data_IF_978816347559
#
_entry.id   IF_978816347559
#
_cell.length_a   1.000
_cell.length_b   1.000
_cell.length_c   1.000
_cell.angle_alpha   90.00
_cell.angle_beta   90.00
_cell.angle_gamma   90.00
#
_symmetry.space_group_name_H-M   'P 1'
#
loop_
_entity.id
_entity.type
_entity.pdbx_description
1 polymer ?
#
# COMPACT_ATOMS: atom_id res chain seq x y z
N UNK A 1 2.58 19.68 -17.28
CA UNK A 1 3.04 19.52 -18.68
C UNK A 1 2.79 17.89 -19.15
N UNK A 2 3.52 17.38 -18.74
CA UNK A 2 3.60 15.74 -19.10
C UNK A 2 2.58 15.19 -19.87
N UNK A 3 1.64 14.75 -18.74
CA UNK A 3 0.21 14.82 -18.99
C UNK A 3 -0.75 14.85 -19.89
N UNK A 4 -0.84 16.67 -19.76
CA UNK A 4 -1.59 17.27 -20.92
C UNK A 4 -0.70 16.94 -22.41
N UNK A 5 0.30 17.08 -22.34
CA UNK A 5 0.95 16.77 -23.95
C UNK A 5 0.67 15.38 -23.87
N UNK A 6 0.35 14.60 -23.36
CA UNK A 6 0.16 12.89 -23.50
C UNK A 6 -1.51 12.35 -23.48
N UNK A 7 -2.36 14.39 -23.04
CA UNK A 7 -4.07 13.88 -24.07
C UNK A 7 -4.39 13.16 -22.46
N UNK A 8 -4.24 13.39 -21.29
CA UNK A 8 -4.10 12.26 -20.21
C UNK A 8 -4.99 13.98 -19.26
N UNK A 9 -6.27 13.37 -18.96
CA UNK A 9 -6.52 14.58 -18.21
C UNK A 9 -6.46 14.12 -16.14
N UNK A 10 -5.89 14.83 -15.57
CA UNK A 10 -5.96 14.62 -14.14
C UNK A 10 -6.34 15.40 -13.33
N UNK A 11 -7.33 14.91 -12.49
CA UNK A 11 -7.96 15.66 -11.44
C UNK A 11 -7.22 15.68 -10.13
N UNK A 12 -6.70 16.55 -9.77
CA UNK A 12 -5.76 16.90 -8.59
C UNK A 12 -6.51 17.43 -7.47
N UNK A 13 -6.36 16.83 -5.96
CA UNK A 13 -7.19 17.06 -5.14
C UNK A 13 -5.71 17.15 -3.59
N UNK A 14 -5.51 18.12 -3.53
CA UNK A 14 -4.32 18.24 -2.21
C UNK A 14 -5.48 18.26 -1.06
N UNK A 15 -4.97 16.88 -0.36
CA UNK A 15 -5.52 16.76 1.07
C UNK A 15 -4.65 15.70 2.13
N UNK A 16 -4.85 15.49 3.41
CA UNK A 16 -4.02 14.37 3.97
C UNK A 16 -5.20 13.93 4.51
N UNK A 17 -6.73 14.23 4.87
CA UNK A 17 -7.75 13.62 5.39
C UNK A 17 -8.31 12.17 4.52
N UNK A 18 -8.82 11.38 5.52
CA UNK A 18 -9.21 9.69 5.35
C UNK A 18 -10.70 10.29 4.80
N UNK A 19 -11.50 10.98 4.95
CA UNK A 19 -12.40 11.72 4.60
C UNK A 19 -12.79 12.34 3.13
N UNK A 20 -11.37 12.79 2.70
CA UNK A 20 -11.54 13.82 1.78
C UNK A 20 -11.29 12.16 0.48
N UNK A 21 -10.00 11.42 0.81
CA UNK A 21 -9.60 10.38 0.51
C UNK A 21 -11.05 9.34 -0.21
N UNK A 22 -12.20 9.24 0.87
CA UNK A 22 -13.17 8.60 0.83
C UNK A 22 -14.28 9.29 -0.49
N UNK A 23 -14.51 10.20 0.17
CA UNK A 23 -14.72 11.36 -1.21
C UNK A 23 -14.65 10.86 -2.85
N UNK A 24 -13.37 11.49 -2.42
CA UNK A 24 -13.10 10.96 -4.33
C UNK A 24 -12.69 8.91 -4.64
N UNK A 25 -12.91 8.57 -3.58
CA UNK A 25 -13.10 6.83 -3.63
C UNK A 25 -15.09 6.89 -4.78
N UNK A 26 -15.55 7.22 -3.65
CA UNK A 26 -17.06 7.67 -3.95
C UNK A 26 -17.13 7.95 -5.43
N UNK A 27 -16.62 9.25 -5.88
CA UNK A 27 -16.79 9.97 -7.12
C UNK A 27 -16.09 8.95 -8.41
N UNK A 28 -15.18 8.39 -7.88
CA UNK A 28 -14.36 7.57 -8.96
C UNK A 28 -15.33 5.88 -9.26
N UNK A 29 -15.98 5.43 -8.29
CA UNK A 29 -16.93 4.51 -8.56
C UNK A 29 -18.42 5.03 -9.18
N UNK A 30 -18.05 6.44 -9.62
CA UNK A 30 -19.01 6.96 -10.19
C UNK A 30 -18.75 7.16 -11.71
N UNK A 31 -17.21 6.81 -12.19
CA UNK A 31 -17.18 6.88 -13.23
C UNK A 31 -16.18 8.30 -13.72
N UNK A 32 -15.82 8.94 -12.15
CA UNK A 32 -15.15 10.10 -12.43
C UNK A 32 -13.46 10.07 -12.88
N UNK A 33 -12.74 8.58 -12.88
CA UNK A 33 -11.78 8.35 -13.50
C UNK A 33 -11.12 6.98 -13.36
N UNK A 34 -10.71 6.57 -14.14
CA UNK A 34 -10.05 4.46 -14.47
C UNK A 34 -9.05 4.51 -13.38
N UNK A 35 -8.30 5.66 -12.78
CA UNK A 35 -7.21 5.72 -12.39
C UNK A 35 -6.99 6.48 -10.99
N UNK A 36 -6.82 5.77 -9.58
CA UNK A 36 -6.71 6.84 -8.59
C UNK A 36 -5.11 6.81 -8.20
N UNK A 37 -4.27 7.64 -8.18
CA UNK A 37 -3.13 7.74 -7.59
C UNK A 37 -3.05 8.50 -6.32
N UNK A 38 -2.16 7.70 -5.00
CA UNK A 38 -2.51 8.33 -3.97
C UNK A 38 -1.15 8.97 -3.66
N UNK A 39 -0.88 9.75 -3.37
CA UNK A 39 0.69 10.37 -3.46
C UNK A 39 1.07 11.04 -1.76
N UNK A 40 1.09 10.68 -0.64
CA UNK A 40 1.21 9.03 -0.55
C UNK A 40 0.21 8.74 0.71
N UNK A 41 0.18 7.62 0.81
CA UNK A 41 -0.86 6.87 1.56
C UNK A 41 -0.11 7.29 3.16
N UNK A 42 1.32 7.01 3.15
CA UNK A 42 1.79 7.17 4.24
C UNK A 42 1.31 8.76 5.46
N UNK A 43 1.04 9.81 4.62
CA UNK A 43 0.08 10.96 5.03
C UNK A 43 -1.15 11.00 5.40
N UNK A 44 -1.83 9.90 4.43
CA UNK A 44 -3.24 9.91 4.80
C UNK A 44 -3.54 9.45 6.26
N UNK A 45 -2.55 8.23 6.59
CA UNK A 45 -2.12 7.58 7.58
C UNK A 45 -1.83 8.56 8.71
N UNK A 46 -0.84 9.30 8.44
CA UNK A 46 -0.32 10.04 9.59
C UNK A 46 -1.40 11.08 9.94
N UNK A 47 -2.18 11.70 9.21
CA UNK A 47 -3.72 12.61 9.55
C UNK A 47 -4.36 11.75 10.21
N UNK A 48 -4.43 10.44 9.90
CA UNK A 48 -5.55 9.85 10.46
C UNK A 48 -5.92 9.68 11.78
N UNK A 49 -4.03 9.13 12.06
CA UNK A 49 -3.56 9.33 13.88
C UNK A 49 -3.87 10.31 14.29
N UNK A 50 -3.27 11.53 14.02
CA UNK A 50 -3.33 12.56 14.47
C UNK A 50 -4.97 12.86 14.59
N UNK A 51 -5.85 12.99 13.69
CA UNK A 51 -7.05 13.31 13.79
C UNK A 51 -7.83 12.47 15.32
N UNK A 52 -7.54 11.35 14.96
CA UNK A 52 -7.97 10.27 16.59
C UNK A 52 -7.21 10.62 17.73
N UNK A 53 -5.71 11.03 17.82
CA UNK A 53 -4.96 11.55 19.03
C UNK A 53 -6.24 13.22 19.40
N UNK A 54 -6.39 13.82 18.11
CA UNK A 54 -7.07 15.42 18.56
C UNK A 54 -8.39 14.93 19.32
N UNK A 55 -9.27 14.27 18.59
CA UNK A 55 -10.63 13.51 19.24
C UNK A 55 -10.75 13.29 20.43
N UNK A 56 -9.85 11.66 21.24
CA UNK A 56 -9.65 11.54 22.58
C UNK A 56 -8.79 12.59 22.95
N UNK A 57 -8.17 13.51 23.07
CA UNK A 57 -7.55 14.90 23.58
C UNK A 57 -6.24 14.19 24.15
N UNK A 58 -5.80 13.86 23.14
CA UNK A 58 -4.37 13.00 23.83
C UNK A 58 -3.35 13.65 22.78
N UNK A 59 -1.72 14.11 23.46
CA UNK A 59 -0.47 14.20 22.98
C UNK A 59 0.09 12.93 22.29
N UNK A 60 -0.22 11.48 23.09
CA UNK A 60 0.46 10.43 22.35
C UNK A 60 -0.79 9.03 22.35
N UNK A 61 -0.67 8.31 21.21
CA UNK A 61 -1.23 7.49 21.57
C UNK A 61 -1.17 6.21 22.28
N UNK A 62 -2.31 5.38 22.88
CA UNK A 62 -1.90 4.90 23.54
C UNK A 62 -2.21 3.32 23.48
N UNK A 63 -1.48 2.17 24.17
CA UNK A 63 -1.69 0.41 23.42
C UNK A 63 -3.27 0.52 24.03
N UNK A 64 -4.41 0.73 23.70
CA UNK A 64 -5.60 0.60 23.68
C UNK A 64 -5.98 1.41 22.60
N UNK A 65 -5.82 2.12 22.41
CA UNK A 65 -6.22 3.30 21.06
C UNK A 65 -5.62 2.12 20.07
N UNK A 66 -4.80 1.37 19.23
CA UNK A 66 -4.64 0.80 18.57
C UNK A 66 -5.38 -0.34 18.40
N UNK A 67 -6.84 -0.81 19.31
CA UNK A 67 -8.26 -1.55 19.23
C UNK A 67 -9.09 -0.71 18.66
N UNK A 68 -8.77 0.32 18.57
CA UNK A 68 -10.06 1.34 17.55
C UNK A 68 -9.69 1.59 16.40
N UNK A 69 -8.31 2.11 16.34
CA UNK A 69 -7.14 3.02 15.29
C UNK A 69 -7.65 1.88 13.85
N UNK A 70 -6.61 0.62 13.88
CA UNK A 70 -6.64 -0.61 13.52
C UNK A 70 -8.50 -0.78 12.91
N UNK A 71 -8.92 -1.16 13.29
CA UNK A 71 -10.50 -1.55 12.81
C UNK A 71 -10.98 -0.81 12.19
N UNK A 72 -10.81 0.52 12.16
CA UNK A 72 -11.65 1.69 11.59
C UNK A 72 -10.81 2.00 10.48
N UNK A 73 -9.18 1.43 10.38
CA UNK A 73 -8.41 1.94 8.91
C UNK A 73 -9.29 0.56 7.99
N UNK A 74 -8.90 -0.18 8.49
CA UNK A 74 -9.42 -1.28 7.89
C UNK A 74 -10.97 -1.18 7.31
N UNK A 75 -11.61 -1.23 7.72
CA UNK A 75 -13.11 -0.44 7.82
C UNK A 75 -13.61 0.58 6.39
N UNK A 76 -12.94 1.90 7.06
CA UNK A 76 -12.59 2.79 6.18
C UNK A 76 -11.63 2.87 4.75
N UNK A 77 -11.01 2.29 4.80
CA UNK A 77 -9.74 2.20 3.79
C UNK A 77 -9.54 1.14 3.31
N UNK A 78 -8.98 -0.08 3.81
CA UNK A 78 -8.33 -0.69 3.39
C UNK A 78 -9.40 -1.81 2.78
N UNK A 79 -10.56 -2.48 3.49
CA UNK A 79 -11.95 -3.04 2.75
C UNK A 79 -11.91 -2.28 1.50
N UNK A 80 -12.11 -1.03 1.15
CA UNK A 80 -13.06 -0.40 0.51
C UNK A 80 -12.65 -0.40 -0.85
N UNK A 81 -11.27 -0.22 -0.76
CA UNK A 81 -10.07 -0.37 -2.29
C UNK A 81 -9.73 -1.60 -2.52
N UNK A 82 -9.75 -2.86 -1.97
CA UNK A 82 -10.40 -4.16 -2.22
C UNK A 82 -11.29 -4.01 -3.03
N UNK A 83 -12.41 -3.41 -3.38
CA UNK A 83 -13.58 -3.78 -3.91
C UNK A 83 -14.08 -3.22 -4.58
N UNK A 84 -13.08 -2.06 -5.01
CA UNK A 84 -13.45 -0.57 -5.81
C UNK A 84 -12.87 -1.41 -7.91
N UNK A 85 -13.64 -0.24 -8.75
CA UNK A 85 -13.49 -0.91 -10.05
C UNK A 85 -12.67 -0.30 -10.52
N UNK A 86 -12.09 0.40 -10.19
CA UNK A 86 -10.57 1.21 -10.89
C UNK A 86 -9.39 1.08 -9.87
N UNK A 87 -8.58 1.16 -11.25
CA UNK A 87 -6.70 0.59 -10.52
C UNK A 87 -6.68 2.14 -9.69
N UNK A 88 -5.77 1.34 -8.54
CA UNK A 88 -5.28 2.10 -7.41
C UNK A 88 -3.64 2.23 -7.75
N UNK A 89 -3.08 3.05 -8.07
CA UNK A 89 -1.32 3.03 -7.64
C UNK A 89 -1.48 3.59 -6.20
N UNK A 90 -0.67 3.20 -5.09
CA UNK A 90 -0.42 4.18 -3.57
C UNK A 90 1.25 3.96 -3.98
N UNK A 91 1.67 5.57 -3.55
CA UNK A 91 3.02 6.22 -3.21
C UNK A 91 2.82 5.89 -1.26
N UNK A 92 3.79 4.90 -1.20
CA UNK A 92 3.92 4.84 0.38
C UNK A 92 5.66 5.20 0.76
N UNK A 93 5.38 6.18 1.73
CA UNK A 93 7.30 6.19 2.72
C UNK A 93 7.80 4.87 3.35
N UNK A 94 8.75 4.32 2.47
CA UNK A 94 9.63 3.33 3.53
C UNK A 94 10.44 3.61 4.83
N UNK A 95 10.15 2.90 5.65
CA UNK A 95 10.55 2.54 6.70
C UNK A 95 10.94 1.09 7.41
N UNK A 96 12.17 1.42 8.08
CA UNK A 96 12.92 -0.06 9.00
C UNK A 96 11.93 -0.61 9.66
N UNK A 97 11.80 -2.23 9.37
CA UNK A 97 10.99 -3.10 10.62
C UNK A 97 11.98 -3.27 11.24
N UNK A 98 12.28 -3.33 12.85
CA UNK A 98 12.84 -3.65 13.93
C UNK A 98 12.38 -5.35 14.38
N UNK A 99 12.79 -6.03 14.90
CA UNK A 99 12.93 -6.93 15.32
C UNK A 99 13.50 -6.94 17.15
N UNK A 100 13.16 -7.47 17.79
CA UNK A 100 13.95 -7.69 19.39
C UNK A 100 13.89 -9.00 19.88
N UNK A 101 15.19 -9.62 19.53
CA UNK A 101 15.63 -10.90 19.85
C UNK A 101 16.60 -10.97 21.13
N UNK A 102 16.47 -11.94 21.60
CA UNK A 102 17.03 -12.05 22.58
C UNK A 102 18.39 -12.63 22.15
N UNK A 103 19.60 -12.08 21.87
CA UNK A 103 20.80 -12.75 22.01
C UNK A 103 20.95 -13.73 23.28
N UNK A 104 21.47 -15.05 22.48
CA UNK A 104 21.31 -16.13 23.00
C UNK A 104 22.98 -16.57 24.03
N UNK A 105 24.01 -15.25 23.50
CA UNK A 105 25.23 -15.25 24.11
C UNK A 105 25.51 -14.43 25.84
N UNK A 106 24.63 -13.55 25.59
CA UNK A 106 24.54 -12.39 26.65
C UNK A 106 23.16 -12.09 27.24
N UNK A 107 21.70 -12.92 26.89
CA UNK A 107 20.57 -13.12 27.52
C UNK A 107 19.94 -12.08 27.33
N UNK A 108 20.48 -10.56 26.82
CA UNK A 108 19.94 -9.31 26.51
C UNK A 108 19.03 -9.43 25.42
N UNK A 109 17.84 -8.39 25.58
CA UNK A 109 17.46 -7.92 24.49
C UNK A 109 18.05 -7.01 23.46
N UNK A 110 18.28 -7.49 22.48
CA UNK A 110 19.01 -6.45 20.96
C UNK A 110 17.69 -6.33 19.90
N UNK A 111 17.79 -5.32 19.66
CA UNK A 111 17.01 -4.93 18.53
C UNK A 111 17.90 -4.71 17.44
N UNK A 112 17.35 -5.30 16.50
CA UNK A 112 17.84 -5.28 15.17
C UNK A 112 17.16 -5.29 14.24
N UNK A 113 18.11 -5.00 12.79
CA UNK A 113 16.90 -4.49 11.70
C UNK A 113 16.30 -5.83 11.02
N UNK A 114 14.99 -5.78 11.20
CA UNK A 114 14.62 -7.23 10.52
C UNK A 114 14.34 -7.13 8.73
N UNK A 115 13.96 -5.56 8.66
CA UNK A 115 13.54 -5.54 6.73
C UNK A 115 12.72 -3.96 7.18
N UNK A 116 12.55 -4.00 5.53
CA UNK A 116 12.07 -2.67 5.16
C UNK A 116 10.68 -2.88 4.86
N UNK A 117 9.19 -1.72 5.11
CA UNK A 117 7.88 -1.73 5.08
C UNK A 117 7.30 -0.71 5.06
N UNK A 118 6.54 -0.66 4.04
CA UNK A 118 5.49 0.98 3.62
C UNK A 118 5.64 1.78 5.32
N UNK A 119 5.51 2.96 5.44
CA UNK A 119 4.68 3.34 6.89
C UNK A 119 3.29 3.94 6.42
N UNK A 120 2.53 2.86 6.83
CA UNK A 120 1.34 3.11 6.74
C UNK A 120 0.53 1.72 8.30
N UNK A 121 -0.57 1.35 7.75
CA UNK A 121 -0.84 0.28 8.64
C UNK A 121 -0.86 -0.71 8.50
N UNK A 122 -0.56 -1.51 8.95
CA UNK A 122 0.30 -2.97 8.61
C UNK A 122 0.08 -4.07 7.70
N UNK A 123 -1.23 -3.96 7.77
CA UNK A 123 -1.96 -4.89 6.91
C UNK A 123 -1.85 -4.44 5.52
N UNK A 124 -2.01 -3.04 5.37
CA UNK A 124 -2.25 -2.57 4.43
C UNK A 124 -1.33 -2.50 2.85
N UNK A 125 -0.40 -3.03 3.45
CA UNK A 125 1.33 -3.12 2.11
C UNK A 125 0.68 -5.01 1.86
N UNK A 126 0.04 -5.49 2.37
CA UNK A 126 -0.32 -7.07 1.87
C UNK A 126 -1.75 -6.86 0.86
N UNK A 127 -2.45 -5.76 0.52
CA UNK A 127 -3.78 -5.80 0.18
C UNK A 127 -3.43 -5.44 -1.48
N UNK A 128 -2.45 -4.83 -1.73
CA UNK A 128 -2.37 -4.79 -2.88
C UNK A 128 -1.74 -5.85 -3.96
N UNK A 129 -2.20 -6.75 -5.47
CA UNK A 129 -1.66 -7.06 -6.15
C UNK A 129 -0.05 -7.20 -6.27
N UNK A 130 0.26 -5.90 -6.36
CA UNK A 130 2.39 -5.60 -6.65
C UNK A 130 2.33 -4.76 -5.34
N UNK A 131 3.93 -5.24 -4.55
CA UNK A 131 3.97 -4.48 -3.51
C UNK A 131 5.66 -4.22 -4.52
N UNK A 132 6.15 -3.18 -4.88
CA UNK A 132 7.40 -2.38 -5.60
C UNK A 132 8.17 -1.91 -4.62
N UNK A 133 9.41 -2.03 -3.96
CA UNK A 133 10.21 -1.51 -3.23
C UNK A 133 11.19 -0.79 -4.50
N UNK A 134 11.04 1.11 -4.19
CA UNK A 134 11.94 1.61 -5.03
C UNK A 134 13.15 1.86 -4.37
N UNK A 135 14.20 2.39 -4.52
CA UNK A 135 15.50 2.46 -4.16
C UNK A 135 16.30 3.51 -5.07
N UNK A 136 17.57 4.62 -4.41
CA UNK A 136 17.89 5.25 -5.26
C UNK A 136 19.31 4.83 -4.81
N UNK A 137 19.77 4.74 -5.62
CA UNK A 137 21.37 4.69 -5.35
C UNK A 137 21.92 5.68 -6.23
N UNK A 138 23.62 5.81 -5.95
CA UNK A 138 24.62 6.79 -5.97
C UNK A 138 26.10 6.23 -5.74
N UNK A 139 27.06 6.21 -6.89
CA UNK A 139 28.39 6.13 -6.69
C UNK A 139 29.37 7.13 -7.20
N UNK A 140 29.82 7.34 -6.27
CA UNK A 140 30.92 8.42 -6.66
C UNK A 140 32.16 8.12 -7.28
N UNK A 141 32.77 8.16 -8.36
CA UNK A 141 33.92 7.93 -8.77
C UNK A 141 34.69 9.12 -8.91
N UNK A 142 35.54 9.54 -8.37
CA UNK A 142 36.28 10.76 -8.70
C UNK A 142 35.16 11.96 -8.74
N UNK A 143 35.36 12.80 -9.55
CA UNK A 143 34.89 13.88 -9.94
C UNK A 143 32.83 13.67 -10.58
N UNK A 144 33.16 12.23 -10.77
CA UNK A 144 32.00 11.55 -11.42
C UNK A 144 31.13 11.27 -10.51
N UNK A 145 29.78 11.61 -10.58
CA UNK A 145 28.14 11.02 -10.00
C UNK A 145 27.52 10.11 -10.66
N UNK A 146 27.29 8.62 -10.40
CA UNK A 146 26.13 7.75 -11.29
C UNK A 146 25.54 7.58 -10.69
N UNK A 147 24.01 8.12 -10.81
CA UNK A 147 22.92 8.02 -10.23
C UNK A 147 22.01 6.72 -10.78
N UNK A 148 21.14 5.94 -9.80
CA UNK A 148 20.20 5.15 -10.89
C UNK A 148 19.39 4.49 -10.12
N UNK A 149 18.06 4.19 -9.83
CA UNK A 149 17.02 3.57 -9.38
C UNK A 149 16.93 1.98 -9.45
N UNK A 150 16.38 1.26 -8.29
CA UNK A 150 16.14 -0.15 -8.37
C UNK A 150 14.71 -0.28 -7.92
N UNK A 151 14.31 -1.32 -9.04
CA UNK A 151 12.82 -1.40 -8.03
C UNK A 151 12.84 -2.95 -8.17
N UNK A 152 12.85 -3.27 -6.75
CA UNK A 152 12.49 -4.73 -6.03
C UNK A 152 11.27 -5.09 -6.53
N UNK A 153 10.05 -6.25 -7.33
CA UNK A 153 8.90 -6.52 -6.64
C UNK A 153 8.93 -7.57 -5.26
N UNK A 154 8.31 -7.07 -4.17
CA UNK A 154 8.23 -7.64 -3.37
C UNK A 154 7.13 -8.89 -3.25
N UNK A 155 6.41 -8.43 -3.67
CA UNK A 155 5.13 -8.87 -3.99
C UNK A 155 4.83 -9.12 -5.29
N UNK A 156 4.26 -9.84 -5.75
CA UNK A 156 3.17 -10.25 -7.42
C UNK A 156 2.30 -11.06 -7.17
N UNK A 157 1.07 -10.83 -7.31
CA UNK A 157 0.27 -12.14 -6.64
C UNK A 157 0.13 -12.89 -8.63
N UNK A 158 0.85 -12.45 -9.43
CA UNK A 158 0.49 -12.78 -10.86
C UNK A 158 1.81 -14.33 -10.87
N UNK A 159 2.80 -13.73 -9.76
CA UNK A 159 3.89 -15.02 -9.59
C UNK A 159 5.32 -14.22 -11.05
N UNK A 160 4.72 -13.59 -12.08
CA UNK A 160 5.68 -13.41 -12.87
C UNK A 160 6.61 -12.81 -12.41
N UNK A 161 6.79 -11.83 -11.54
CA UNK A 161 7.76 -11.08 -11.36
C UNK A 161 8.23 -11.06 -9.98
N UNK A 162 7.28 -11.92 -9.16
CA UNK A 162 8.33 -11.77 -7.73
C UNK A 162 9.26 -12.11 -7.54
N UNK A 163 10.14 -11.44 -6.66
CA UNK A 163 11.59 -11.19 -6.11
C UNK A 163 12.14 -10.88 -7.40
N UNK A 164 11.88 -10.32 -8.54
CA UNK A 164 12.95 -9.71 -9.89
C UNK A 164 12.91 -8.29 -9.09
N UNK A 165 14.25 -7.55 -9.62
CA UNK A 165 14.52 -6.20 -9.43
C UNK A 165 14.96 -5.69 -10.67
N UNK A 166 14.98 -4.45 -10.64
CA UNK A 166 14.86 -4.07 -12.75
C UNK A 166 16.04 -2.68 -11.90
N UNK A 167 16.68 -2.59 -12.58
CA UNK A 167 17.56 -1.11 -12.85
C UNK A 167 16.71 0.16 -13.72
N UNK A 168 16.89 1.16 -13.28
CA UNK A 168 15.69 1.96 -13.99
C UNK A 168 14.64 1.84 -14.40
N UNK A 169 13.60 1.37 -13.75
CA UNK A 169 12.74 0.61 -14.11
C UNK A 169 12.06 1.66 -14.74
N UNK A 170 11.13 0.88 -16.09
CA UNK A 170 9.79 1.86 -16.42
C UNK A 170 8.75 0.95 -16.55
N UNK A 171 7.54 1.36 -16.91
CA UNK A 171 6.44 0.67 -16.71
C UNK A 171 6.53 -0.42 -17.63
N UNK A 172 6.65 -0.63 -18.79
CA UNK A 172 7.02 -1.92 -19.78
C UNK A 172 7.88 -3.08 -18.80
N UNK A 173 8.79 -2.91 -17.75
CA UNK A 173 8.83 -3.81 -16.38
C UNK A 173 7.94 -4.54 -16.19
N UNK A 174 6.97 -3.74 -15.79
CA UNK A 174 5.53 -4.37 -14.96
C UNK A 174 4.14 -4.73 -15.81
N UNK A 175 4.26 -4.26 -16.97
CA UNK A 175 3.47 -5.27 -18.48
C UNK A 175 2.97 -6.57 -17.68
N UNK A 176 4.04 -7.45 -17.88
CA UNK A 176 3.41 -9.11 -18.03
C UNK A 176 2.62 -9.09 -17.06
N UNK A 177 3.10 -8.36 -15.45
CA UNK A 177 2.52 -8.93 -14.62
C UNK A 177 0.92 -8.27 -14.44
N UNK A 178 1.07 -6.99 -15.10
CA UNK A 178 -0.64 -6.65 -14.81
C UNK A 178 -1.48 -7.19 -15.85
N UNK A 179 -0.80 -7.42 -17.38
CA UNK A 179 -1.60 -8.13 -18.18
C UNK A 179 -2.38 -9.41 -17.97
N UNK A 180 -1.56 -9.77 -17.06
CA UNK A 180 -2.02 -11.71 -16.62
C UNK A 180 -3.15 -11.16 -15.60
N UNK A 181 -3.02 -10.64 -14.72
CA UNK A 181 -4.25 -10.19 -13.40
C UNK A 181 -5.04 -9.43 -14.26
N UNK A 182 -5.53 -8.69 -15.36
CA UNK A 182 -6.20 -8.25 -16.30
C UNK A 182 -6.83 -9.12 -17.06
N UNK A 183 -5.78 -10.17 -17.76
CA UNK A 183 -6.54 -11.35 -18.51
C UNK A 183 -7.50 -12.83 -17.61
N UNK A 184 -6.99 -13.13 -16.31
CA UNK A 184 -7.04 -13.88 -15.79
C UNK A 184 -7.65 -13.30 -13.80
N UNK A 185 -8.55 -12.46 -14.54
CA UNK A 185 -9.27 -11.60 -12.90
C UNK A 185 -9.87 -12.49 -11.98
N UNK A 186 -9.42 -12.55 -11.07
CA UNK A 186 -9.57 -14.04 -9.65
C UNK A 186 -11.33 -13.46 -9.87
N UNK A 187 -12.35 -14.71 -10.03
CA UNK A 187 -13.71 -14.38 -10.22
C UNK A 187 -14.26 -13.65 -8.68
N UNK A 188 -14.67 -12.48 -8.60
CA UNK A 188 -14.69 -11.70 -7.65
C UNK A 188 -16.27 -12.54 -6.33
N UNK A 189 -16.74 -13.48 -7.14
CA UNK A 189 -17.94 -14.08 -7.09
C UNK A 189 -17.31 -15.47 -6.59
N UNK A 190 -15.89 -16.06 -6.38
CA UNK A 190 -15.64 -17.46 -6.17
C UNK A 190 -16.18 -17.81 -4.31
N UNK A 191 -16.10 -16.32 -3.65
CA UNK A 191 -16.80 -16.70 -2.40
C UNK A 191 -18.14 -16.30 -2.08
N UNK A 192 -18.92 -16.06 -3.03
CA UNK A 192 -20.34 -15.62 -2.72
C UNK A 192 -21.11 -17.05 -2.42
N UNK A 193 -21.30 -17.36 -1.24
CA UNK A 193 -22.01 -18.75 -0.98
C UNK A 193 -23.37 -18.57 -1.63
N UNK A 194 -23.50 -20.06 -2.48
CA UNK A 194 -24.68 -20.33 -2.97
C UNK A 194 -25.80 -19.77 -2.58
N UNK A 195 -26.86 -19.24 -2.95
CA UNK A 195 -27.47 -18.96 -2.40
C UNK A 195 -28.74 -19.71 -1.48
N UNK A 196 -28.74 -19.94 -0.34
CA UNK A 196 -29.47 -21.57 0.43
C UNK A 196 -28.67 -22.21 1.41
N UNK A 197 -27.19 -21.74 1.49
CA UNK A 197 -26.43 -22.60 2.43
C UNK A 197 -25.69 -21.48 3.53
N UNK A 198 -26.53 -21.35 4.44
CA UNK A 198 -26.36 -20.83 5.69
C UNK A 198 -25.65 -21.86 6.85
N UNK A 199 -25.85 -22.67 6.63
CA UNK A 199 -26.24 -23.69 7.42
C UNK A 199 -24.69 -24.40 8.15
N UNK A 200 -23.59 -24.66 7.53
CA UNK A 200 -23.07 -25.70 7.87
C UNK A 200 -21.25 -25.32 8.42
N UNK A 201 -21.06 -23.82 8.12
CA UNK A 201 -19.49 -23.54 8.23
C UNK A 201 -19.53 -22.79 10.24
N UNK A 202 -20.25 -23.87 11.25
CA UNK A 202 -20.27 -23.49 12.25
C UNK A 202 -20.84 -25.08 13.07
N UNK A 203 -20.42 -25.74 12.73
CA UNK A 203 -20.37 -27.02 13.46
C UNK A 203 -18.92 -27.48 13.86
N UNK A 204 -18.79 -27.36 15.02
CA UNK A 204 -17.70 -27.81 15.86
C UNK A 204 -16.79 -26.78 16.44
#
# INVERSE_FOLDING_TARGET
>A
PIFTEAGIEVLVRESKSLADLKETMTRLRQGASDILLIDSISHVWEGFLQSYAEKVRRTRLEFQDWGVIKPTWKREFSDLFVQDPYHIIMNGRAGYEYDNEKNADTGKREIFKSGIKMKVEGETAYEPDMLVLMERFEEVLGDDKKIWREATVIKDRSTILDGKTFKNPSFENFVPAIDAMLENPLPRDAFAMPEGDTGLLFRT
#
